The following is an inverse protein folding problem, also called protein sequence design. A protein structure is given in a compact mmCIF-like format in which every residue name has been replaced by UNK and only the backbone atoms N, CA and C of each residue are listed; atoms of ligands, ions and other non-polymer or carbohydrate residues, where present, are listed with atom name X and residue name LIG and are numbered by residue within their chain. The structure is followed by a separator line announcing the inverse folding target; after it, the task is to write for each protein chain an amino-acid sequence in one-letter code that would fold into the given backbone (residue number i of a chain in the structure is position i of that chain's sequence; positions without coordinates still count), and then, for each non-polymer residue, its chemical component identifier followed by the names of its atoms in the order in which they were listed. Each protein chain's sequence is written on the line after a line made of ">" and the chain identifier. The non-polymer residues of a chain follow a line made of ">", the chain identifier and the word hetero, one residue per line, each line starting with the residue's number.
data_IF_918140754463
#
_entry.id   IF_918140754463
#
_cell.length_a   1.000
_cell.length_b   1.000
_cell.length_c   1.000
_cell.angle_alpha   90.00
_cell.angle_beta   90.00
_cell.angle_gamma   90.00
#
_symmetry.space_group_name_H-M   'P 1'
#
loop_
_entity.id
_entity.type
_entity.pdbx_description
1 polymer ?
#
# COMPACT_ATOMS: atom_id res chain seq x y z
N UNK A 1 -23.96 -53.01 0.79
CA UNK A 1 -24.27 -54.33 2.01
C UNK A 1 -25.35 -53.97 2.89
N UNK A 2 -26.56 -54.64 2.84
CA UNK A 2 -27.90 -54.43 3.70
C UNK A 2 -27.35 -54.84 4.98
N UNK A 3 -26.42 -56.29 5.73
CA UNK A 3 -26.58 -56.64 6.69
C UNK A 3 -24.98 -55.11 7.31
N UNK A 4 -24.61 -54.35 7.23
CA UNK A 4 -24.04 -53.03 7.39
C UNK A 4 -24.62 -51.90 6.90
N UNK A 5 -25.65 -51.70 6.82
CA UNK A 5 -26.37 -51.10 6.20
C UNK A 5 -25.48 -49.82 5.26
N UNK A 6 -24.49 -49.83 4.56
CA UNK A 6 -23.78 -49.62 3.92
C UNK A 6 -23.95 -49.36 2.39
N UNK A 7 -24.12 -48.38 1.33
CA UNK A 7 -24.07 -47.51 0.17
C UNK A 7 -22.89 -47.75 -0.20
N UNK A 8 -21.91 -47.75 -0.93
CA UNK A 8 -20.60 -47.53 -1.79
C UNK A 8 -20.92 -47.35 -3.50
N UNK A 9 -20.74 -45.95 -3.78
CA UNK A 9 -20.58 -45.63 -4.90
C UNK A 9 -19.54 -45.43 -5.25
N UNK A 10 -18.89 -45.99 -6.34
CA UNK A 10 -17.25 -46.29 -6.77
C UNK A 10 -16.93 -44.79 -7.12
N UNK A 11 -17.61 -44.03 -8.08
CA UNK A 11 -17.15 -42.96 -9.09
C UNK A 11 -18.30 -42.34 -9.10
N UNK A 12 -18.28 -41.07 -9.15
CA UNK A 12 -19.25 -39.74 -9.93
C UNK A 12 -18.33 -39.01 -10.56
N UNK A 13 -18.68 -39.34 -11.86
CA UNK A 13 -17.90 -38.03 -13.02
C UNK A 13 -19.00 -36.89 -13.60
N UNK A 14 -18.66 -35.93 -14.22
CA UNK A 14 -19.02 -35.16 -14.95
C UNK A 14 -18.28 -34.35 -16.00
N UNK A 15 -18.73 -34.14 -17.23
CA UNK A 15 -17.96 -33.25 -17.74
C UNK A 15 -18.47 -32.37 -18.78
N UNK A 16 -17.84 -31.28 -19.39
CA UNK A 16 -18.67 -29.87 -19.79
C UNK A 16 -19.54 -29.07 -18.83
N UNK A 17 -19.45 -29.38 -17.92
CA UNK A 17 -20.59 -28.63 -17.01
C UNK A 17 -20.53 -27.11 -16.72
N UNK A 18 -21.66 -26.30 -16.29
CA UNK A 18 -21.59 -24.88 -16.92
C UNK A 18 -22.68 -24.69 -15.41
N UNK A 19 -21.85 -23.77 -14.49
CA UNK A 19 -22.96 -23.12 -13.51
C UNK A 19 -22.66 -21.84 -13.43
N UNK A 20 -23.63 -21.18 -13.12
CA UNK A 20 -22.89 -19.44 -12.86
C UNK A 20 -23.80 -19.11 -11.51
N UNK A 21 -23.30 -18.28 -10.92
CA UNK A 21 -23.30 -18.03 -9.34
C UNK A 21 -23.61 -16.54 -9.70
N UNK A 22 -24.66 -15.67 -8.88
CA UNK A 22 -24.45 -14.61 -8.82
C UNK A 22 -24.99 -14.24 -7.51
N UNK A 23 -24.09 -12.98 -7.18
CA UNK A 23 -24.51 -12.24 -5.80
C UNK A 23 -25.63 -11.17 -6.57
N UNK A 24 -26.72 -11.21 -5.68
CA UNK A 24 -27.42 -9.81 -6.31
C UNK A 24 -27.07 -8.55 -4.81
N UNK A 25 -27.57 -7.81 -5.18
CA UNK A 25 -27.30 -6.24 -4.98
C UNK A 25 -27.69 -6.60 -3.21
N UNK A 26 -28.46 -7.03 -2.85
CA UNK A 26 -28.90 -7.22 -1.41
C UNK A 26 -28.44 -7.81 -0.52
N UNK A 27 -27.01 -8.64 -1.10
CA UNK A 27 -25.83 -9.55 -1.05
C UNK A 27 -26.00 -11.23 -1.11
N UNK A 28 -27.85 -10.94 -1.23
CA UNK A 28 -28.22 -12.73 -1.39
C UNK A 28 -27.21 -13.00 -2.21
N UNK A 29 -27.02 -14.80 -2.70
CA UNK A 29 -26.16 -15.66 -3.42
C UNK A 29 -27.36 -16.31 -3.95
N UNK A 30 -27.59 -15.67 -5.44
CA UNK A 30 -28.51 -16.97 -6.51
C UNK A 30 -28.16 -18.30 -6.52
N UNK A 31 -28.14 -18.80 -5.55
CA UNK A 31 -27.82 -20.60 -5.98
C UNK A 31 -29.08 -21.03 -6.58
N UNK A 32 -30.05 -20.41 -7.06
CA UNK A 32 -31.28 -20.89 -7.16
C UNK A 32 -31.93 -22.04 -8.31
N UNK A 33 -30.38 -22.21 -8.94
CA UNK A 33 -30.16 -23.31 -10.01
C UNK A 33 -29.07 -24.47 -9.35
N UNK A 34 -28.87 -24.58 -8.21
CA UNK A 34 -28.21 -26.25 -7.90
C UNK A 34 -29.75 -26.48 -6.96
N UNK A 35 -30.19 -27.19 -7.50
CA UNK A 35 -31.84 -27.44 -7.36
C UNK A 35 -31.96 -27.45 -5.42
N UNK A 36 -32.87 -26.90 -5.20
CA UNK A 36 -33.73 -26.92 -3.75
C UNK A 36 -33.52 -28.25 -3.41
N UNK A 37 -32.94 -29.06 -2.16
CA UNK A 37 -33.32 -30.25 -1.59
C UNK A 37 -34.88 -30.24 -1.36
N UNK A 38 -35.14 -31.32 -1.69
CA UNK A 38 -37.14 -31.29 -1.42
C UNK A 38 -36.94 -31.35 0.18
N UNK A 39 -37.98 -30.71 0.55
CA UNK A 39 -37.82 -30.72 2.28
C UNK A 39 -37.38 -31.74 2.80
N UNK A 40 -36.87 -32.07 3.60
CA UNK A 40 -36.60 -33.52 4.39
C UNK A 40 -37.44 -33.70 5.57
N UNK A 41 -38.40 -34.93 5.09
CA UNK A 41 -39.04 -34.74 6.49
C UNK A 41 -38.35 -35.50 7.68
N UNK A 42 -38.84 -34.75 8.77
CA UNK A 42 -38.30 -35.50 10.05
C UNK A 42 -37.65 -36.60 10.24
N UNK A 43 -36.31 -36.33 10.60
CA UNK A 43 -35.59 -37.28 11.34
C UNK A 43 -35.98 -38.35 11.92
N UNK A 44 -35.99 -39.50 11.15
CA UNK A 44 -35.77 -41.04 11.72
C UNK A 44 -34.98 -41.11 12.69
N UNK A 45 -34.76 -41.82 13.72
CA UNK A 45 -33.87 -42.34 15.01
C UNK A 45 -32.31 -42.42 14.32
N UNK A 46 -31.31 -41.81 14.67
CA UNK A 46 -29.82 -41.67 14.51
C UNK A 46 -29.11 -43.07 14.53
N UNK A 47 -29.87 -43.92 15.54
CA UNK A 47 -29.20 -44.95 15.42
C UNK A 47 -28.78 -45.98 14.48
N UNK A 48 -29.62 -46.04 13.34
CA UNK A 48 -30.66 -46.49 12.68
C UNK A 48 -30.32 -46.55 10.84
N UNK A 49 -29.32 -45.47 11.16
CA UNK A 49 -29.24 -44.56 9.48
C UNK A 49 -28.18 -44.91 8.37
N UNK A 50 -28.45 -45.17 7.09
CA UNK A 50 -27.60 -45.84 6.03
C UNK A 50 -26.37 -44.82 5.85
N UNK A 51 -25.35 -45.99 6.05
CA UNK A 51 -23.73 -44.99 5.91
C UNK A 51 -23.67 -44.80 4.33
N UNK A 52 -23.50 -43.73 3.56
CA UNK A 52 -23.33 -43.81 1.96
C UNK A 52 -21.57 -43.55 1.79
N UNK A 53 -21.06 -44.03 1.11
CA UNK A 53 -19.64 -43.48 0.69
C UNK A 53 -19.44 -43.54 -0.87
N UNK A 54 -18.78 -42.26 -1.29
CA UNK A 54 -18.59 -41.83 -2.86
C UNK A 54 -16.77 -41.91 -2.51
N UNK A 55 -16.77 -43.09 -3.61
CA UNK A 55 -15.32 -43.55 -3.55
C UNK A 55 -14.25 -42.23 -4.24
N UNK A 56 -14.96 -41.77 -5.12
CA UNK A 56 -14.28 -40.86 -6.19
C UNK A 56 -15.36 -39.61 -6.74
N UNK A 57 -15.26 -38.44 -7.00
CA UNK A 57 -15.66 -37.25 -7.54
C UNK A 57 -14.37 -36.70 -8.85
N UNK A 58 -15.09 -36.91 -9.73
CA UNK A 58 -14.40 -35.96 -11.30
C UNK A 58 -15.53 -35.26 -11.67
N UNK A 59 -14.72 -33.90 -11.78
CA UNK A 59 -15.33 -32.70 -12.50
C UNK A 59 -14.32 -32.78 -13.48
N UNK A 60 -14.68 -33.10 -14.90
CA UNK A 60 -13.53 -32.23 -16.00
C UNK A 60 -14.33 -31.39 -17.07
N UNK A 61 -13.19 -30.24 -17.26
CA UNK A 61 -13.88 -29.09 -18.23
C UNK A 61 -15.07 -28.41 -17.95
N UNK A 62 -14.92 -28.25 -16.74
CA UNK A 62 -16.22 -27.22 -16.22
C UNK A 62 -15.89 -25.85 -16.27
N UNK A 63 -16.98 -24.98 -16.95
CA UNK A 63 -17.12 -23.72 -16.60
C UNK A 63 -18.14 -23.19 -15.19
N UNK A 64 -17.10 -21.86 -14.76
CA UNK A 64 -18.06 -21.35 -13.50
C UNK A 64 -17.95 -20.04 -13.99
N UNK A 65 -19.12 -19.70 -14.03
CA UNK A 65 -19.12 -17.81 -14.07
C UNK A 65 -20.01 -17.53 -13.04
N UNK A 66 -19.03 -16.11 -12.03
CA UNK A 66 -19.26 -15.60 -10.75
C UNK A 66 -19.65 -14.33 -11.14
N UNK A 67 -20.96 -13.52 -11.43
CA UNK A 67 -21.88 -12.40 -11.12
C UNK A 67 -21.77 -12.01 -9.93
N UNK A 68 -21.21 -10.65 -9.72
CA UNK A 68 -21.41 -9.75 -8.58
C UNK A 68 -22.13 -8.12 -9.06
N UNK A 69 -23.36 -8.48 -8.52
CA UNK A 69 -24.26 -7.23 -8.98
C UNK A 69 -24.49 -6.31 -7.38
N UNK A 70 -24.01 -6.56 -6.28
CA UNK A 70 -23.41 -5.54 -5.07
C UNK A 70 -22.41 -4.94 -5.37
N UNK A 71 -22.02 -5.10 -6.18
CA UNK A 71 -20.55 -3.77 -6.42
C UNK A 71 -21.05 -3.16 -7.59
N UNK A 72 -20.57 -1.71 -7.65
CA UNK A 72 -20.64 -1.34 -8.82
C UNK A 72 -19.49 -0.18 -9.39
N UNK A 73 -19.29 -0.52 -10.27
CA UNK A 73 -20.06 -1.33 -11.74
C UNK A 73 -19.52 -3.02 -10.92
N UNK A 74 -20.95 -3.80 -11.89
CA UNK A 74 -21.09 -4.93 -11.55
C UNK A 74 -19.90 -6.13 -12.15
N UNK A 75 -19.24 -6.83 -11.05
CA UNK A 75 -17.79 -7.39 -11.84
C UNK A 75 -18.88 -8.48 -11.56
N UNK A 76 -17.89 -9.41 -12.80
CA UNK A 76 -17.71 -10.50 -13.37
C UNK A 76 -16.86 -11.21 -13.60
N UNK A 77 -16.65 -12.64 -13.31
CA UNK A 77 -15.15 -13.75 -13.07
C UNK A 77 -15.70 -14.97 -13.61
N UNK A 78 -14.93 -15.62 -14.69
CA UNK A 78 -14.92 -16.73 -15.64
C UNK A 78 -14.01 -17.40 -15.11
N UNK A 79 -14.27 -18.88 -14.67
CA UNK A 79 -13.55 -20.00 -14.50
C UNK A 79 -13.55 -21.19 -15.25
N UNK A 80 -12.74 -20.91 -16.73
CA UNK A 80 -12.70 -21.98 -17.62
C UNK A 80 -11.80 -23.68 -17.51
N UNK A 81 -12.14 -24.22 -18.01
CA UNK A 81 -11.51 -25.92 -17.84
C UNK A 81 -11.47 -26.13 -16.27
N UNK A 82 -12.21 -25.69 -15.39
CA UNK A 82 -12.34 -26.66 -14.27
C UNK A 82 -12.02 -28.01 -13.87
N UNK A 83 -10.68 -28.45 -13.70
CA UNK A 83 -10.90 -29.62 -12.81
C UNK A 83 -11.38 -29.78 -11.77
N UNK A 84 -12.03 -30.33 -10.97
CA UNK A 84 -12.23 -30.96 -9.52
C UNK A 84 -11.89 -32.19 -9.69
N UNK A 85 -11.19 -32.82 -8.97
CA UNK A 85 -11.27 -34.19 -7.99
C UNK A 85 -11.12 -34.42 -6.06
N UNK A 86 -12.53 -34.35 -6.01
CA UNK A 86 -12.36 -35.20 -4.65
C UNK A 86 -11.82 -36.82 -4.49
N UNK A 87 -11.49 -36.91 -3.25
CA UNK A 87 -11.27 -38.19 -2.32
C UNK A 87 -12.57 -38.90 -2.52
N UNK A 88 -12.40 -39.60 -0.98
CA UNK A 88 -13.93 -40.41 -0.67
C UNK A 88 -14.33 -39.25 -0.12
N UNK A 89 -15.57 -39.21 0.12
CA UNK A 89 -16.91 -38.82 0.61
C UNK A 89 -17.46 -40.06 1.22
N UNK A 90 -17.43 -39.37 2.82
CA UNK A 90 -18.58 -40.50 3.31
C UNK A 90 -19.99 -39.72 4.53
N UNK A 91 -21.06 -40.33 4.50
CA UNK A 91 -21.97 -39.77 5.51
C UNK A 91 -21.73 -39.88 6.62
N UNK A 92 -20.79 -40.64 7.54
CA UNK A 92 -20.43 -40.27 8.62
C UNK A 92 -19.24 -39.72 8.42
N UNK A 93 -18.74 -39.19 10.16
CA UNK A 93 -17.76 -38.35 10.51
C UNK A 93 -16.67 -38.22 9.14
N UNK A 94 -16.12 -37.49 8.61
CA UNK A 94 -15.62 -37.12 7.32
C UNK A 94 -14.08 -36.80 7.94
N UNK A 95 -13.10 -38.04 7.90
CA UNK A 95 -12.17 -37.56 7.67
C UNK A 95 -11.53 -36.64 6.36
N UNK A 96 -10.61 -35.94 6.75
CA UNK A 96 -9.70 -34.77 5.54
C UNK A 96 -10.07 -34.93 4.26
N UNK A 97 -10.88 -35.25 3.43
CA UNK A 97 -10.87 -35.37 1.71
C UNK A 97 -9.80 -34.74 1.31
N UNK A 98 -8.97 -35.58 0.50
CA UNK A 98 -7.99 -35.27 -0.76
C UNK A 98 -9.13 -33.88 -1.57
N UNK A 99 -8.42 -32.47 -2.15
CA UNK A 99 -8.43 -31.66 -2.95
C UNK A 99 -8.08 -31.82 -4.28
N UNK A 100 -7.96 -31.73 -5.39
CA UNK A 100 -7.37 -31.07 -6.60
C UNK A 100 -8.33 -30.16 -7.42
N UNK A 101 -7.76 -29.43 -7.37
CA UNK A 101 -8.61 -27.95 -8.38
C UNK A 101 -7.02 -27.20 -9.07
N UNK A 102 -8.04 -27.31 -10.72
CA UNK A 102 -7.31 -26.71 -10.94
C UNK A 102 -8.11 -26.09 -12.34
N UNK A 103 -8.16 -24.64 -12.95
CA UNK A 103 -8.83 -23.94 -13.57
C UNK A 103 -7.99 -23.08 -14.46
N UNK A 104 -8.88 -21.90 -15.47
CA UNK A 104 -8.29 -20.99 -16.11
C UNK A 104 -9.07 -19.78 -15.83
N UNK A 105 -8.44 -18.67 -14.59
CA UNK A 105 -9.63 -17.62 -14.52
C UNK A 105 -9.41 -16.49 -15.50
N UNK A 106 -10.33 -15.81 -16.08
CA UNK A 106 -10.42 -15.13 -16.86
C UNK A 106 -10.48 -15.77 -18.59
N UNK A 107 -9.08 -15.06 -19.36
CA UNK A 107 -8.90 -15.42 -20.21
C UNK A 107 -6.96 -15.80 -20.15
N UNK A 108 -6.48 -15.75 -19.43
CA UNK A 108 -4.73 -15.91 -18.90
C UNK A 108 -4.10 -16.75 -17.76
N UNK A 109 -5.44 -16.53 -16.79
CA UNK A 109 -4.99 -16.38 -15.28
C UNK A 109 -4.68 -17.82 -14.99
N UNK A 110 -4.22 -18.72 -14.33
CA UNK A 110 -4.32 -19.71 -13.78
C UNK A 110 -4.22 -19.80 -12.10
N UNK A 111 -5.35 -20.98 -11.98
CA UNK A 111 -5.35 -21.17 -10.68
C UNK A 111 -5.23 -22.72 -10.06
N UNK A 112 -4.49 -23.26 -9.43
CA UNK A 112 -4.28 -24.74 -8.53
C UNK A 112 -4.40 -24.68 -7.73
N UNK A 113 -5.05 -25.76 -6.64
CA UNK A 113 -5.47 -25.63 -5.39
C UNK A 113 -5.03 -27.17 -5.11
N UNK A 114 -4.31 -27.75 -4.57
CA UNK A 114 -3.90 -29.08 -3.78
C UNK A 114 -3.84 -28.80 -2.24
N UNK A 115 -4.87 -30.13 -1.63
CA UNK A 115 -4.98 -30.89 -0.54
C UNK A 115 -5.87 -31.38 0.42
N UNK A 116 -5.60 -31.21 1.48
CA UNK A 116 -7.13 -31.44 2.22
C UNK A 116 -8.02 -30.58 2.70
N UNK A 117 -9.58 -31.22 2.92
CA UNK A 117 -11.25 -30.58 3.21
C UNK A 117 -11.50 -30.96 4.19
N UNK A 118 -11.89 -30.51 5.79
CA UNK A 118 -12.08 -31.43 6.83
C UNK A 118 -14.03 -30.68 6.44
N UNK A 119 -14.63 -31.26 5.83
CA UNK A 119 -16.07 -30.84 5.56
C UNK A 119 -16.64 -30.97 6.46
N UNK A 120 -16.49 -31.58 7.40
CA UNK A 120 -17.02 -31.35 9.06
C UNK A 120 -17.19 -30.05 9.90
N UNK A 121 -15.59 -29.57 9.53
CA UNK A 121 -15.34 -28.42 10.81
C UNK A 121 -14.99 -27.35 9.76
N UNK A 122 -15.61 -27.34 8.21
CA UNK A 122 -15.89 -26.69 6.96
C UNK A 122 -13.46 -25.77 7.01
N UNK A 123 -12.58 -27.03 7.67
CA UNK A 123 -10.86 -26.53 7.35
C UNK A 123 -10.72 -26.88 6.30
N UNK A 124 -9.47 -26.02 6.14
CA UNK A 124 -8.59 -26.62 4.89
C UNK A 124 -6.66 -26.47 4.87
N UNK A 125 -6.21 -27.55 4.28
CA UNK A 125 -5.20 -27.31 4.12
C UNK A 125 -4.50 -27.68 2.80
N UNK A 126 -4.19 -26.32 2.53
CA UNK A 126 -4.37 -26.13 0.63
C UNK A 126 -2.95 -25.90 0.09
N UNK A 127 -2.26 -26.24 -1.03
CA UNK A 127 -0.98 -25.34 -1.40
C UNK A 127 -1.93 -24.54 -2.60
N UNK A 128 -1.82 -23.60 -2.80
CA UNK A 128 -2.32 -22.47 -4.04
C UNK A 128 -1.07 -22.19 -4.92
N UNK A 129 -1.40 -22.07 -5.63
CA UNK A 129 -0.65 -21.42 -6.77
C UNK A 129 -1.92 -20.48 -8.20
N UNK A 130 -1.43 -19.67 -7.88
CA UNK A 130 -2.45 -18.54 -9.15
C UNK A 130 -1.20 -17.80 -9.57
N UNK A 131 -1.02 -18.43 -11.11
CA UNK A 131 -0.15 -17.64 -11.59
C UNK A 131 -1.17 -16.15 -13.00
N UNK A 132 -0.54 -14.74 -13.06
CA UNK A 132 -0.73 -13.77 -13.71
C UNK A 132 -2.45 -13.55 -13.67
N UNK A 133 -3.06 -13.97 -11.96
CA UNK A 133 -4.30 -13.46 -12.30
C UNK A 133 -5.17 -12.28 -12.81
N UNK A 134 -5.68 -11.17 -13.87
CA UNK A 134 -5.71 -10.57 -14.23
C UNK A 134 -6.63 -9.71 -12.68
N UNK A 135 -6.35 -8.78 -12.57
CA UNK A 135 -7.11 -7.83 -11.69
C UNK A 135 -7.83 -6.81 -11.35
N UNK A 136 -7.80 -6.22 -13.20
CA UNK A 136 -8.85 -5.48 -13.96
C UNK A 136 -10.13 -6.01 -13.69
N UNK A 137 -10.53 -6.96 -13.63
CA UNK A 137 -11.93 -7.40 -13.58
C UNK A 137 -12.39 -6.71 -12.21
N UNK A 138 -11.84 -6.78 -11.09
CA UNK A 138 -11.85 -6.99 -9.56
C UNK A 138 -12.23 -5.11 -9.11
N UNK A 139 -11.65 -4.06 -10.50
CA UNK A 139 -11.43 -2.95 -10.26
C UNK A 139 -12.26 -2.14 -8.86
N UNK A 140 -14.14 -2.79 -9.64
CA UNK A 140 -14.77 -2.29 -8.40
C UNK A 140 -14.92 -2.26 -6.97
N UNK A 141 -13.92 -3.51 -6.36
CA UNK A 141 -13.61 -4.10 -5.03
C UNK A 141 -12.07 -2.85 -4.54
N UNK A 142 -11.33 -2.98 -5.78
CA UNK A 142 -9.83 -2.09 -5.44
C UNK A 142 -9.91 -0.69 -5.20
N UNK A 143 -10.56 0.21 -6.39
CA UNK A 143 -10.77 1.29 -6.35
C UNK A 143 -11.70 2.09 -6.27
N UNK A 144 -12.99 1.60 -5.56
CA UNK A 144 -14.05 2.01 -5.20
C UNK A 144 -14.14 3.22 -4.29
N UNK A 145 -14.07 4.85 -4.65
CA UNK A 145 -14.42 6.06 -3.54
C UNK A 145 -12.90 5.88 -3.65
N UNK A 146 -11.87 5.79 -4.34
CA UNK A 146 -10.07 6.66 -4.42
C UNK A 146 -10.12 7.26 -5.55
N UNK A 147 -10.93 7.46 -6.71
CA UNK A 147 -10.50 8.26 -7.76
C UNK A 147 -9.73 8.06 -8.66
N UNK A 148 -9.04 6.79 -8.57
CA UNK A 148 -8.17 6.34 -9.09
C UNK A 148 -8.89 4.81 -9.92
N UNK A 149 -8.01 4.44 -11.28
CA UNK A 149 -8.53 3.74 -11.93
C UNK A 149 -7.69 2.43 -12.36
N UNK A 150 -8.02 1.14 -12.35
CA UNK A 150 -6.78 0.17 -12.87
C UNK A 150 -6.58 -0.25 -13.92
N UNK A 151 -6.03 0.35 -14.84
CA UNK A 151 -5.87 -0.05 -16.55
C UNK A 151 -5.35 -1.54 -15.97
N UNK A 152 -3.81 -1.87 -16.12
CA UNK A 152 -3.79 -2.82 -15.38
C UNK A 152 -2.75 -3.15 -14.37
N UNK A 153 -3.12 -4.85 -14.13
CA UNK A 153 -2.42 -5.38 -13.19
C UNK A 153 -2.79 -6.87 -12.84
N UNK A 154 -1.54 -8.18 -12.95
CA UNK A 154 -2.17 -9.39 -12.69
C UNK A 154 -1.55 -9.58 -11.55
N UNK A 155 -2.13 -10.84 -10.66
CA UNK A 155 -1.59 -11.04 -9.45
C UNK A 155 -1.30 -12.85 -9.43
N UNK A 156 0.38 -13.12 -8.96
CA UNK A 156 0.39 -14.36 -8.55
C UNK A 156 0.86 -14.62 -7.43
N UNK A 157 0.42 -15.89 -7.01
CA UNK A 157 0.64 -16.24 -5.17
C UNK A 157 0.83 -17.31 -5.54
N UNK A 158 1.72 -18.34 -4.73
CA UNK A 158 2.11 -18.98 -4.14
C UNK A 158 2.71 -19.64 -2.70
N UNK A 159 1.95 -20.64 -2.54
CA UNK A 159 1.89 -20.80 -0.75
C UNK A 159 1.02 -22.26 -0.65
N UNK A 160 1.21 -22.16 1.12
CA UNK A 160 0.44 -22.50 1.92
C UNK A 160 -0.84 -22.13 2.34
N UNK A 161 -2.21 -22.37 2.30
CA UNK A 161 -3.35 -21.85 3.01
C UNK A 161 -3.98 -22.78 4.27
N UNK A 162 -4.05 -22.74 5.31
CA UNK A 162 -4.52 -23.17 6.16
C UNK A 162 -5.60 -22.53 6.63
N UNK A 163 -6.84 -23.30 6.63
CA UNK A 163 -8.00 -23.00 7.72
C UNK A 163 -8.37 -23.71 8.52
N UNK A 164 -8.16 -23.51 9.74
CA UNK A 164 -8.55 -23.87 10.95
C UNK A 164 -10.20 -23.71 11.49
N UNK A 165 -10.72 -24.59 11.90
CA UNK A 165 -12.58 -24.70 12.32
C UNK A 165 -13.42 -23.64 11.70
N UNK A 166 -13.73 -23.30 10.63
CA UNK A 166 -14.53 -22.69 10.16
C UNK A 166 -15.82 -22.27 10.34
N UNK A 167 -16.12 -23.32 10.98
CA UNK A 167 -17.56 -23.39 12.03
C UNK A 167 -17.50 -22.41 13.22
N UNK A 168 -16.38 -21.50 13.44
CA UNK A 168 -16.21 -20.72 14.32
C UNK A 168 -16.48 -19.17 13.99
N UNK A 169 -17.70 -18.52 14.73
CA UNK A 169 -17.21 -16.95 14.67
C UNK A 169 -16.32 -16.58 13.90
N UNK A 170 -15.27 -16.76 14.39
CA UNK A 170 -13.79 -16.43 13.25
C UNK A 170 -12.92 -17.32 13.38
N UNK A 171 -12.93 -17.71 11.57
CA UNK A 171 -12.10 -18.75 11.38
C UNK A 171 -10.40 -18.13 11.31
N UNK A 172 -9.81 -19.07 11.90
CA UNK A 172 -8.42 -18.69 12.11
C UNK A 172 -7.52 -19.12 10.79
N UNK A 173 -7.29 -18.23 9.56
CA UNK A 173 -6.57 -18.22 8.36
C UNK A 173 -4.87 -18.25 8.43
N UNK A 174 -4.39 -19.08 8.05
CA UNK A 174 -3.44 -18.82 7.95
C UNK A 174 -2.91 -18.88 6.50
N UNK A 175 -2.11 -18.12 5.95
CA UNK A 175 -1.23 -18.02 4.73
C UNK A 175 -0.10 -17.62 4.90
N UNK A 176 1.10 -18.69 3.99
CA UNK A 176 2.39 -18.42 3.86
C UNK A 176 2.88 -18.80 2.93
N UNK A 177 3.64 -17.88 1.99
CA UNK A 177 4.16 -17.55 0.77
C UNK A 177 4.65 -16.71 -0.15
N UNK A 178 5.06 -16.84 -1.35
CA UNK A 178 5.06 -15.25 -1.74
C UNK A 178 3.77 -14.80 -2.87
N UNK A 179 4.06 -14.11 -2.84
CA UNK A 179 3.04 -12.91 -4.06
C UNK A 179 3.94 -12.08 -4.61
N UNK A 180 3.12 -11.84 -5.81
CA UNK A 180 3.55 -10.84 -6.60
C UNK A 180 2.21 -9.90 -7.19
N UNK A 181 2.72 -8.73 -7.25
CA UNK A 181 1.79 -7.74 -8.60
C UNK A 181 2.70 -7.39 -9.50
N UNK A 182 2.37 -7.72 -10.62
CA UNK A 182 3.27 -7.37 -11.47
C UNK A 182 2.41 -6.55 -12.77
N UNK A 183 3.16 -5.65 -13.88
CA UNK A 183 2.53 -4.34 -14.71
C UNK A 183 1.29 -3.86 -14.06
N UNK A 184 1.40 -2.89 -13.15
CA UNK A 184 0.16 -1.90 -12.43
C UNK A 184 0.36 -0.89 -13.28
N UNK A 185 -0.82 -0.68 -13.56
CA UNK A 185 -0.84 0.88 -14.30
C UNK A 185 -2.26 1.07 -13.70
N UNK A 186 -2.23 1.91 -12.52
CA UNK A 186 -3.39 2.60 -11.85
C UNK A 186 -2.86 4.60 -12.59
N UNK A 187 -4.58 4.52 -12.62
CA UNK A 187 -4.28 6.53 -13.63
C UNK A 187 -5.67 7.17 -12.53
N UNK A 188 -5.24 8.44 -12.36
CA UNK A 188 -6.10 9.50 -11.83
C UNK A 188 -7.32 9.32 -12.75
N UNK A 189 -8.54 9.20 -12.28
CA UNK A 189 -9.87 9.17 -13.18
C UNK A 189 -10.39 10.75 -13.24
N UNK A 190 -9.90 11.53 -12.75
CA UNK A 190 -10.13 13.02 -13.08
C UNK A 190 -9.32 13.62 -14.29
N UNK A 191 -7.91 13.40 -14.61
CA UNK A 191 -7.20 13.54 -15.68
C UNK A 191 -6.64 12.66 -16.35
N UNK A 192 -6.99 11.15 -16.26
CA UNK A 192 -6.99 10.26 -17.40
C UNK A 192 -5.17 10.37 -17.51
N UNK A 193 -3.97 10.41 -16.34
CA UNK A 193 -3.52 10.57 -16.47
C UNK A 193 -2.55 9.46 -15.39
N UNK A 194 -1.19 8.87 -15.68
CA UNK A 194 -0.59 8.16 -14.70
C UNK A 194 -0.41 8.26 -13.56
N UNK A 195 -0.75 7.75 -12.52
CA UNK A 195 -0.80 7.90 -11.31
C UNK A 195 0.20 7.43 -10.35
N UNK A 196 0.35 6.16 -10.59
CA UNK A 196 0.81 5.30 -9.98
C UNK A 196 1.03 3.42 -11.16
N UNK A 197 2.45 3.18 -11.25
CA UNK A 197 2.68 2.04 -12.43
C UNK A 197 3.79 1.65 -11.45
N UNK A 198 4.43 0.26 -11.98
CA UNK A 198 5.13 -0.69 -11.34
C UNK A 198 5.25 -1.83 -12.68
N UNK A 199 6.21 -1.88 -12.79
CA UNK A 199 6.68 -3.88 -13.57
C UNK A 199 6.33 -4.49 -12.64
N UNK A 200 6.97 -4.87 -11.13
CA UNK A 200 6.60 -5.97 -10.29
C UNK A 200 7.03 -4.97 -8.74
N UNK A 201 5.84 -6.02 -7.70
CA UNK A 201 6.07 -5.51 -6.62
C UNK A 201 5.72 -6.86 -6.25
N UNK A 202 7.05 -7.76 -5.73
CA UNK A 202 7.18 -8.82 -4.68
C UNK A 202 6.86 -8.88 -3.30
N UNK A 203 6.52 -9.97 -2.90
CA UNK A 203 6.42 -10.18 -1.15
C UNK A 203 6.66 -11.66 -1.51
N UNK A 204 8.03 -11.85 -0.58
CA UNK A 204 9.09 -13.02 -0.61
C UNK A 204 8.31 -13.48 1.45
N UNK A 205 8.54 -14.52 1.11
CA UNK A 205 7.79 -15.44 2.92
C UNK A 205 6.95 -14.54 3.79
N UNK A 206 5.71 -13.93 2.67
CA UNK A 206 4.97 -13.85 3.37
C UNK A 206 3.82 -14.70 4.38
N UNK A 207 3.69 -14.21 5.79
CA UNK A 207 3.07 -14.79 6.70
C UNK A 207 1.69 -14.15 6.89
N UNK A 208 0.72 -14.47 7.06
CA UNK A 208 -0.72 -13.58 7.34
C UNK A 208 -1.08 -14.65 8.15
N UNK A 209 -1.67 -13.89 9.36
CA UNK A 209 -2.76 -14.45 10.33
C UNK A 209 -3.77 -13.81 10.33
N UNK A 210 -5.12 -14.61 10.65
CA UNK A 210 -6.20 -13.48 11.24
C UNK A 210 -6.94 -13.81 12.34
N UNK A 211 -6.59 -14.56 13.03
CA UNK A 211 -6.85 -14.78 14.21
C UNK A 211 -5.74 -15.21 15.33
N UNK A 212 -5.07 -14.65 16.53
CA UNK A 212 -4.84 -13.04 16.14
C UNK A 212 -4.66 -12.28 14.55
N UNK A 213 -4.80 -11.14 14.57
CA UNK A 213 -4.74 -10.97 12.93
C UNK A 213 -2.88 -10.30 13.45
N UNK A 214 -1.86 -10.89 12.45
CA UNK A 214 -0.39 -10.41 12.33
C UNK A 214 0.19 -10.76 10.85
N UNK A 215 0.80 -9.43 10.37
CA UNK A 215 1.19 -9.81 9.03
C UNK A 215 3.19 -9.73 9.11
N UNK A 216 3.82 -10.61 8.44
CA UNK A 216 5.10 -11.06 8.06
C UNK A 216 5.41 -11.01 6.67
N UNK A 217 6.41 -10.36 6.75
CA UNK A 217 6.65 -10.67 5.19
C UNK A 217 9.06 -10.60 5.37
N UNK A 218 9.29 -11.44 4.79
CA UNK A 218 10.90 -11.55 5.37
C UNK A 218 11.43 -10.49 3.67
N UNK A 219 11.04 -9.93 2.57
CA UNK A 219 11.44 -9.24 1.75
C UNK A 219 9.95 -8.84 1.27
N UNK A 220 9.87 -7.66 0.95
CA UNK A 220 9.20 -6.88 -0.44
C UNK A 220 9.72 -6.11 -1.39
N UNK A 221 9.75 -6.47 -2.63
CA UNK A 221 10.42 -5.46 -3.36
C UNK A 221 9.53 -4.95 -4.33
N UNK A 222 9.94 -3.61 -4.60
CA UNK A 222 9.34 -3.17 -5.87
C UNK A 222 10.27 -1.95 -6.74
N UNK A 223 10.11 -2.88 -8.09
CA UNK A 223 10.72 -2.85 -9.44
C UNK A 223 10.58 -2.10 -10.22
N UNK A 224 11.08 -0.99 -10.94
CA UNK A 224 10.62 0.09 -12.20
C UNK A 224 9.36 0.66 -11.78
N UNK A 225 9.46 1.57 -10.82
CA UNK A 225 8.04 2.35 -10.68
C UNK A 225 8.12 3.84 -10.65
N UNK A 226 6.99 4.22 -11.21
CA UNK A 226 6.44 5.33 -11.39
C UNK A 226 5.65 5.61 -10.54
N UNK A 227 5.48 7.39 -10.02
CA UNK A 227 4.72 7.83 -8.98
C UNK A 227 4.53 9.43 -9.38
N UNK A 228 3.33 9.86 -9.19
CA UNK A 228 3.28 11.17 -9.91
C UNK A 228 2.72 11.78 -8.28
N UNK A 229 3.14 12.59 -7.75
CA UNK A 229 3.27 13.75 -6.06
C UNK A 229 2.85 15.31 -7.12
N UNK A 230 1.49 15.21 -6.43
CA UNK A 230 0.99 16.52 -6.64
C UNK A 230 0.61 17.18 -5.22
N UNK A 231 1.07 18.49 -4.93
CA UNK A 231 0.91 19.24 -3.55
C UNK A 231 -0.24 20.16 -4.23
N UNK A 232 -1.47 19.92 -4.08
CA UNK A 232 -2.71 20.94 -4.45
C UNK A 232 -2.34 22.72 -3.91
N UNK A 233 -2.89 23.45 -4.05
CA UNK A 233 -2.90 25.18 -3.92
C UNK A 233 -3.21 25.05 -2.56
N UNK A 234 -3.72 24.35 -1.94
CA UNK A 234 -4.10 24.06 -0.29
C UNK A 234 -3.17 23.27 0.56
N UNK A 235 -2.29 22.70 0.01
CA UNK A 235 -0.95 22.14 0.44
C UNK A 235 -1.08 20.75 0.88
N UNK A 236 -2.08 20.14 0.24
CA UNK A 236 -2.74 18.70 0.32
C UNK A 236 -1.84 17.76 -0.50
N UNK A 237 -1.39 16.66 -0.27
CA UNK A 237 -1.05 15.96 -1.37
C UNK A 237 -2.59 14.78 -1.93
N UNK A 238 -2.35 14.39 -2.98
CA UNK A 238 -3.61 13.81 -3.48
C UNK A 238 -3.16 12.14 -3.65
N UNK A 239 -2.49 11.67 -2.51
CA UNK A 239 -2.27 10.30 -1.85
C UNK A 239 -3.30 10.27 -0.67
N UNK A 240 -3.52 11.46 0.18
CA UNK A 240 -4.11 10.96 1.46
C UNK A 240 -5.83 11.04 1.24
N UNK A 241 -6.34 11.29 -0.38
CA UNK A 241 -7.73 10.92 -0.85
C UNK A 241 -7.84 9.62 -1.34
N UNK A 242 -7.00 8.69 -1.28
CA UNK A 242 -6.95 7.61 -1.09
C UNK A 242 -7.27 6.80 0.13
N UNK A 243 -6.90 7.48 0.93
CA UNK A 243 -7.02 6.86 2.28
C UNK A 243 -8.74 7.70 3.38
N UNK A 244 -8.87 8.82 2.84
CA UNK A 244 -10.01 9.66 3.04
C UNK A 244 -11.26 9.17 3.42
N UNK A 245 -11.44 7.79 1.92
CA UNK A 245 -12.93 7.48 1.47
C UNK A 245 -13.29 6.75 2.51
N UNK A 246 -13.29 6.84 3.75
CA UNK A 246 -14.24 6.32 5.08
C UNK A 246 -14.56 8.22 5.95
N UNK A 247 -13.67 8.95 5.63
CA UNK A 247 -14.59 9.81 6.39
C UNK A 247 -15.60 10.63 5.94
N UNK A 248 -15.99 10.74 4.48
CA UNK A 248 -16.96 11.01 3.92
C UNK A 248 -18.41 10.99 3.53
N UNK A 249 -18.43 9.61 4.35
CA UNK A 249 -20.20 8.90 4.55
C UNK A 249 -20.59 9.21 5.27
N UNK A 250 -21.53 10.35 6.30
CA UNK A 250 -21.80 9.92 7.41
C UNK A 250 -22.19 11.64 7.97
N UNK A 251 -22.65 12.57 7.35
CA UNK A 251 -23.22 13.50 8.52
C UNK A 251 -24.87 13.49 8.54
N UNK A 252 -25.45 13.24 9.43
CA UNK A 252 -26.92 12.84 9.34
C UNK A 252 -27.04 11.39 9.97
N UNK A 253 -27.01 10.84 11.44
CA UNK A 253 -28.14 10.80 12.25
C UNK A 253 -27.65 10.62 13.98
N UNK A 254 -28.14 11.41 14.73
CA UNK A 254 -27.74 10.96 15.96
C UNK A 254 -28.40 9.98 16.46
N UNK A 255 -27.53 9.45 16.80
CA UNK A 255 -27.89 7.74 17.89
C UNK A 255 -26.53 7.37 18.33
N UNK A 256 -26.77 7.67 19.96
CA UNK A 256 -25.53 7.70 20.34
C UNK A 256 -25.64 5.83 21.05
N UNK A 257 -24.90 5.38 20.37
CA UNK A 257 -24.62 3.51 20.80
C UNK A 257 -23.22 4.15 20.57
N UNK A 258 -23.16 4.08 22.39
CA UNK A 258 -21.43 3.78 22.42
C UNK A 258 -21.09 2.67 21.47
N UNK A 259 -20.00 3.13 20.29
CA UNK A 259 -19.29 2.55 19.79
C UNK A 259 -18.00 2.22 20.23
N UNK A 260 -17.51 1.20 20.80
CA UNK A 260 -16.39 0.64 21.72
C UNK A 260 -14.78 1.87 21.28
N UNK A 261 -14.12 2.20 22.16
CA UNK A 261 -12.97 2.95 21.22
C UNK A 261 -12.19 2.27 20.39
N UNK A 262 -11.70 2.35 19.00
CA UNK A 262 -11.26 1.91 18.07
C UNK A 262 -9.50 1.17 18.87
N UNK A 263 -9.65 -0.36 18.96
CA UNK A 263 -8.34 -0.44 19.38
C UNK A 263 -6.97 0.06 18.81
N UNK A 264 -6.05 0.79 20.45
CA UNK A 264 -4.85 1.76 19.15
C UNK A 264 -4.04 0.91 18.93
N UNK A 265 -4.12 -0.35 19.30
CA UNK A 265 -3.17 -1.03 19.14
C UNK A 265 -2.94 -1.96 17.69
N UNK A 266 -1.74 -1.21 16.99
CA UNK A 266 -2.08 -1.86 15.39
C UNK A 266 -1.63 -3.40 15.67
N UNK A 267 -2.20 -4.12 14.73
CA UNK A 267 -1.73 -5.93 14.40
C UNK A 267 0.31 -5.76 14.53
N UNK A 268 0.55 -7.07 15.16
CA UNK A 268 1.99 -7.04 15.41
C UNK A 268 2.25 -7.51 13.41
N UNK A 269 2.89 -6.61 12.90
CA UNK A 269 3.28 -6.06 11.14
C UNK A 269 5.37 -6.56 11.81
N UNK A 270 5.81 -7.26 10.83
CA UNK A 270 7.09 -7.02 10.83
C UNK A 270 7.25 -7.45 9.13
N UNK A 271 8.44 -6.64 8.46
CA UNK A 271 9.17 -6.53 6.87
C UNK A 271 10.32 -6.91 7.36
N UNK A 272 11.03 -7.57 6.93
CA UNK A 272 12.97 -7.91 6.84
C UNK A 272 13.43 -7.17 6.41
N UNK A 273 13.03 -6.68 5.20
CA UNK A 273 13.58 -5.78 4.36
C UNK A 273 12.57 -5.53 2.81
N UNK A 274 12.29 -4.17 2.69
CA UNK A 274 11.94 -3.37 1.84
C UNK A 274 12.79 -3.01 0.81
N UNK A 275 13.24 -2.82 -0.73
CA UNK A 275 13.72 -2.45 -1.67
C UNK A 275 12.85 -2.18 -2.78
N UNK A 276 13.60 -0.94 -3.30
CA UNK A 276 12.94 -0.08 -4.12
C UNK A 276 13.87 0.09 -4.96
N UNK A 277 13.83 -0.66 -6.44
CA UNK A 277 14.85 -0.92 -7.74
C UNK A 277 14.36 0.32 -9.06
N UNK A 278 15.16 1.12 -9.33
CA UNK A 278 14.75 1.50 -10.65
C UNK A 278 13.52 2.47 -10.49
N UNK A 279 13.07 3.05 -9.37
CA UNK A 279 12.16 4.32 -9.25
C UNK A 279 12.38 5.56 -10.35
N UNK A 280 11.15 5.75 -10.64
CA UNK A 280 11.09 7.29 -10.78
C UNK A 280 9.92 8.34 -9.90
N UNK A 281 9.97 9.14 -9.63
CA UNK A 281 8.88 9.83 -9.19
C UNK A 281 8.68 11.60 -9.19
N UNK A 282 7.39 11.60 -10.19
CA UNK A 282 6.98 12.98 -10.67
C UNK A 282 6.71 14.01 -9.55
N UNK A 283 6.88 15.04 -9.05
CA UNK A 283 6.58 15.78 -8.04
C UNK A 283 6.46 17.04 -8.81
N UNK A 284 5.28 17.62 -8.22
CA UNK A 284 4.16 18.97 -8.94
C UNK A 284 3.90 19.58 -7.83
N UNK A 285 4.63 20.69 -7.38
CA UNK A 285 4.00 21.74 -6.06
C UNK A 285 3.44 23.04 -6.89
N UNK A 286 1.83 23.08 -6.73
CA UNK A 286 0.81 23.51 -7.08
C UNK A 286 0.48 24.97 -6.50
N UNK A 287 1.16 24.70 -4.90
CA UNK A 287 1.38 25.70 -3.84
C UNK A 287 1.54 26.82 -4.05
N UNK A 288 3.08 26.75 -4.85
CA UNK A 288 3.40 28.29 -5.52
C UNK A 288 3.37 28.47 -6.35
N UNK A 289 3.55 29.86 -6.66
CA UNK A 289 3.24 30.20 -7.79
C UNK A 289 4.23 31.47 -8.47
N UNK A 290 4.80 31.09 -10.14
CA UNK A 290 4.77 30.12 -10.98
C UNK A 290 4.97 28.55 -10.52
N UNK A 291 3.83 27.69 -10.74
CA UNK A 291 4.17 26.09 -10.16
C UNK A 291 5.28 25.76 -10.29
N UNK A 292 6.07 24.76 -9.33
CA UNK A 292 7.50 23.97 -9.32
C UNK A 292 7.07 22.83 -9.62
N UNK A 293 7.91 22.12 -10.65
CA UNK A 293 7.69 20.57 -11.21
C UNK A 293 9.00 19.82 -11.12
N UNK A 294 9.20 19.07 -10.36
CA UNK A 294 10.86 18.39 -10.36
C UNK A 294 10.33 17.01 -10.13
N UNK A 295 11.59 16.26 -11.25
CA UNK A 295 11.36 14.59 -11.42
C UNK A 295 12.49 14.03 -10.79
N UNK A 296 12.47 12.73 -10.00
CA UNK A 296 13.45 12.28 -9.25
C UNK A 296 13.27 10.90 -9.53
N UNK A 297 15.06 10.79 -10.32
CA UNK A 297 15.15 9.53 -11.47
C UNK A 297 15.76 8.45 -10.21
N UNK A 298 16.05 7.69 -11.09
CA UNK A 298 17.00 6.77 -9.56
C UNK A 298 16.99 6.53 -7.99
N UNK A 299 15.48 6.36 -8.27
CA UNK A 299 14.98 6.30 -6.80
C UNK A 299 15.46 5.08 -6.57
N UNK A 300 16.10 4.47 -5.48
CA UNK A 300 16.11 2.92 -5.41
C UNK A 300 16.80 3.29 -3.20
N UNK A 301 16.99 2.35 -2.72
CA UNK A 301 17.52 1.57 -1.63
C UNK A 301 17.03 0.64 -0.49
N UNK A 302 16.78 0.71 0.22
CA UNK A 302 16.45 -0.39 1.43
C UNK A 302 15.90 0.23 2.79
N UNK A 303 15.08 -0.27 3.20
CA UNK A 303 14.67 -0.24 5.23
C UNK A 303 14.55 -1.91 5.13
N UNK A 304 15.62 -1.35 6.32
CA UNK A 304 15.73 -3.09 6.77
C UNK A 304 14.95 -2.97 8.74
N UNK A 305 14.31 -3.78 8.51
CA UNK A 305 13.65 -4.40 9.92
C UNK A 305 12.47 -3.14 10.55
N UNK A 306 11.83 -3.18 9.67
CA UNK A 306 10.68 -2.72 9.91
C UNK A 306 9.63 -3.76 10.93
N UNK A 307 9.20 -3.03 11.66
CA UNK A 307 7.51 -3.50 12.57
C UNK A 307 7.11 -2.69 13.47
N UNK A 308 6.33 -3.19 13.86
CA UNK A 308 5.32 -2.93 14.66
C UNK A 308 5.50 -2.97 16.06
N UNK A 309 6.73 -3.41 16.70
CA UNK A 309 7.35 -3.37 18.37
C UNK A 309 8.11 -2.12 18.44
N UNK A 310 7.54 -1.68 19.68
CA UNK A 310 7.71 -0.26 19.73
C UNK A 310 9.58 -0.14 20.18
N UNK A 311 10.39 -1.26 20.47
CA UNK A 311 11.68 -1.97 20.59
C UNK A 311 12.31 -1.57 19.37
N UNK A 312 11.62 -2.02 17.93
CA UNK A 312 12.25 -1.93 16.77
C UNK A 312 12.67 -0.25 16.50
N UNK A 313 13.41 -0.51 15.92
CA UNK A 313 14.10 0.63 14.84
C UNK A 313 14.86 -0.08 13.62
N UNK A 314 14.00 0.78 12.32
CA UNK A 314 13.93 0.39 11.35
C UNK A 314 15.38 0.83 10.76
N UNK A 315 16.73 0.28 9.57
CA UNK A 315 17.62 0.66 9.24
C UNK A 315 17.15 1.48 8.14
N UNK A 316 17.29 2.69 7.44
CA UNK A 316 17.40 3.28 6.07
C UNK A 316 18.23 3.59 5.27
N UNK A 317 18.61 3.62 3.99
CA UNK A 317 19.14 3.88 3.04
C UNK A 317 18.50 4.03 1.95
N UNK A 318 18.30 5.06 1.23
CA UNK A 318 17.98 5.89 -0.23
C UNK A 318 18.90 6.75 -0.86
N UNK A 319 18.75 6.39 -2.23
CA UNK A 319 19.61 7.15 -2.97
C UNK A 319 18.16 7.46 -4.47
N UNK A 320 18.90 9.18 -5.15
CA UNK A 320 17.83 9.20 -6.17
C UNK A 320 18.69 10.14 -6.87
N UNK A 321 18.17 10.74 -7.86
CA UNK A 321 18.83 12.17 -8.42
C UNK A 321 17.50 12.72 -8.78
N UNK A 322 17.57 14.32 -8.76
CA UNK A 322 16.77 15.74 -9.09
C UNK A 322 16.91 15.59 -10.40
N UNK A 323 16.69 15.52 -11.36
CA UNK A 323 16.24 16.43 -12.81
C UNK A 323 17.74 15.19 -13.60
N UNK A 324 18.05 14.43 -13.31
CA UNK A 324 19.30 13.36 -13.77
C UNK A 324 20.55 14.12 -13.17
N UNK A 325 20.56 15.21 -12.53
CA UNK A 325 21.71 16.04 -12.19
C UNK A 325 22.39 16.39 -10.28
N UNK A 326 21.34 16.41 -9.71
CA UNK A 326 21.57 16.68 -8.13
C UNK A 326 21.45 15.63 -7.50
N UNK A 327 22.83 14.66 -6.98
CA UNK A 327 22.67 13.17 -5.96
C UNK A 327 21.55 13.64 -4.52
N UNK A 328 20.74 12.68 -4.78
CA UNK A 328 20.38 13.02 -2.97
C UNK A 328 20.38 11.25 -2.44
N UNK A 329 21.08 11.61 -1.48
CA UNK A 329 21.10 10.30 0.00
C UNK A 329 20.66 10.71 1.10
N UNK A 330 19.97 9.59 1.58
CA UNK A 330 18.96 9.83 2.41
C UNK A 330 19.56 8.61 3.14
N UNK A 331 19.88 8.52 4.83
CA UNK A 331 20.49 7.50 5.72
C UNK A 331 20.33 7.55 6.83
N UNK A 332 19.85 6.61 7.49
CA UNK A 332 19.22 6.53 8.65
C UNK A 332 18.44 5.49 9.74
N UNK A 333 18.09 6.10 10.38
CA UNK A 333 17.20 5.02 11.57
C UNK A 333 15.65 5.58 11.96
N UNK A 334 14.65 4.26 11.28
CA UNK A 334 13.15 5.00 11.83
C UNK A 334 12.51 4.04 12.66
N UNK A 335 11.53 4.40 13.31
CA UNK A 335 10.15 3.78 12.99
C UNK A 335 8.94 3.93 13.24
N UNK A 336 8.23 4.21 12.15
CA UNK A 336 7.22 4.79 11.42
C UNK A 336 5.84 4.37 12.23
N UNK A 337 5.91 2.94 12.63
CA UNK A 337 4.88 2.38 13.28
C UNK A 337 4.49 2.79 14.58
N UNK A 338 5.66 3.37 14.90
CA UNK A 338 5.33 3.66 16.69
C UNK A 338 4.72 5.09 17.11
N UNK A 339 4.12 5.42 17.98
CA UNK A 339 2.86 6.26 18.74
C UNK A 339 3.99 7.29 18.33
N UNK A 340 5.03 7.73 19.15
CA UNK A 340 6.03 9.21 18.98
C UNK A 340 6.69 8.95 17.86
N UNK A 341 7.00 8.16 17.12
CA UNK A 341 7.57 8.52 15.48
C UNK A 341 8.86 8.39 15.63
N UNK A 342 9.73 7.45 16.09
CA UNK A 342 11.18 7.43 16.34
C UNK A 342 11.72 7.71 14.70
N UNK A 343 12.38 9.07 14.66
CA UNK A 343 13.13 9.38 13.16
C UNK A 343 14.81 9.76 13.71
N UNK A 344 16.03 9.14 13.08
CA UNK A 344 17.39 9.70 12.83
C UNK A 344 17.80 9.43 11.35
N UNK A 345 17.78 10.51 11.05
CA UNK A 345 17.68 10.98 9.54
C UNK A 345 19.10 11.66 9.08
N UNK A 346 20.07 11.39 8.45
CA UNK A 346 20.81 12.23 7.70
C UNK A 346 20.65 12.44 5.98
N UNK A 347 19.86 13.23 5.63
CA UNK A 347 19.93 13.39 4.26
C UNK A 347 20.80 14.77 3.51
N UNK A 348 21.77 14.52 2.00
CA UNK A 348 22.77 15.14 1.79
C UNK A 348 22.10 15.54 0.01
N UNK A 349 22.51 16.23 -0.40
CA UNK A 349 22.67 17.02 -1.62
C UNK A 349 23.57 17.84 -1.72
N UNK A 350 23.64 17.46 -3.44
CA UNK A 350 24.95 18.32 -3.86
C UNK A 350 24.59 18.48 -5.41
N UNK A 351 24.98 20.16 -5.40
CA UNK A 351 25.05 20.97 -6.40
C UNK A 351 23.71 20.51 -7.31
N UNK A 352 22.61 20.83 -6.63
CA UNK A 352 21.22 21.22 -6.92
C UNK A 352 21.28 22.37 -7.33
N UNK A 353 20.53 23.01 -8.93
CA UNK A 353 20.77 24.10 -9.59
C UNK A 353 19.17 25.16 -8.93
N UNK A 354 19.90 26.24 -7.93
CA UNK A 354 18.70 27.17 -7.47
C UNK A 354 18.11 27.54 -8.81
N UNK A 355 18.71 28.32 -9.63
CA UNK A 355 17.13 28.78 -10.63
C UNK A 355 15.96 27.60 -10.57
N UNK A 356 15.92 26.33 -10.49
CA UNK A 356 14.75 25.42 -10.34
C UNK A 356 13.78 25.82 -9.50
N UNK A 357 14.43 26.17 -8.00
CA UNK A 357 13.67 27.30 -7.15
C UNK A 357 13.69 28.24 -7.06
N UNK A 358 13.73 29.01 -7.75
CA UNK A 358 13.61 30.24 -8.03
C UNK A 358 12.15 30.90 -7.65
N UNK A 359 10.89 30.14 -7.57
CA UNK A 359 9.76 30.63 -7.48
C UNK A 359 9.26 30.71 -5.97
N UNK A 360 10.42 29.69 -5.25
CA UNK A 360 10.39 30.32 -3.78
C UNK A 360 10.85 30.73 -3.23
N UNK A 361 12.09 31.30 -4.12
CA UNK A 361 12.57 32.99 -3.57
C UNK A 361 12.20 33.57 -3.74
N UNK A 362 10.83 33.94 -4.87
CA UNK A 362 10.09 34.42 -5.51
C UNK A 362 9.38 35.21 -4.58
N UNK A 363 8.26 33.95 -4.07
CA UNK A 363 7.39 34.25 -3.03
C UNK A 363 7.99 34.73 -1.21
N UNK A 364 9.00 34.08 -1.18
CA UNK A 364 9.31 34.12 0.23
C UNK A 364 10.42 35.39 0.33
N UNK A 365 11.14 35.77 -0.84
CA UNK A 365 12.61 36.22 -0.79
C UNK A 365 12.21 37.93 -1.21
N UNK A 366 11.39 37.75 -1.95
CA UNK A 366 11.26 38.67 -2.81
C UNK A 366 11.77 38.87 -3.93
N UNK A 367 12.86 38.14 -4.68
CA UNK A 367 13.57 38.25 -5.50
C UNK A 367 13.41 37.03 -5.88
N UNK A 368 13.66 36.42 -7.14
CA UNK A 368 14.33 35.63 -8.17
C UNK A 368 15.53 35.27 -8.19
N UNK A 369 15.81 33.98 -8.60
CA UNK A 369 17.55 33.63 -8.57
C UNK A 369 18.08 33.10 -10.39
N UNK A 370 18.83 33.91 -10.32
CA UNK A 370 19.29 33.64 -11.61
C UNK A 370 20.78 32.85 -11.95
N UNK A 371 20.74 32.57 -10.95
CA UNK A 371 22.19 31.59 -11.42
C UNK A 371 22.71 31.13 -9.47
N UNK A 372 23.21 30.01 -9.34
CA UNK A 372 23.89 29.46 -7.77
C UNK A 372 23.83 27.96 -8.20
N UNK A 373 24.41 27.83 -7.17
CA UNK A 373 24.36 26.22 -6.43
C UNK A 373 23.63 25.75 -4.95
N UNK A 374 23.21 25.24 -4.94
CA UNK A 374 23.05 24.66 -3.48
C UNK A 374 23.40 23.30 -3.25
N UNK A 375 24.24 22.81 -2.26
CA UNK A 375 24.64 21.65 -1.63
C UNK A 375 24.04 21.65 -0.08
N UNK A 376 23.86 21.20 0.38
CA UNK A 376 22.94 20.92 1.85
C UNK A 376 23.39 19.33 2.57
N UNK A 377 23.67 19.71 4.24
CA UNK A 377 23.68 18.36 4.94
C UNK A 377 22.28 18.57 6.09
N UNK A 378 21.49 17.76 5.66
CA UNK A 378 20.06 17.81 6.92
C UNK A 378 20.59 16.85 8.03
N UNK A 379 20.60 16.91 8.56
CA UNK A 379 20.12 15.64 10.39
C UNK A 379 18.93 16.47 11.44
N UNK A 380 18.20 15.71 10.88
CA UNK A 380 16.88 15.39 11.16
C UNK A 380 16.59 13.88 12.53
N UNK A 381 15.87 14.45 13.97
CA UNK A 381 16.12 13.53 14.59
C UNK A 381 14.90 14.07 15.65
N UNK A 382 14.29 12.93 15.68
CA UNK A 382 12.88 13.03 16.33
C UNK A 382 13.21 11.78 17.55
N UNK A 383 13.00 12.36 18.80
CA UNK A 383 13.40 11.73 19.97
C UNK A 383 11.96 11.91 21.55
N UNK A 384 11.25 11.31 21.78
CA UNK A 384 10.56 11.59 23.19
C UNK A 384 9.55 12.71 22.22
N UNK A 385 8.91 12.86 20.94
CA UNK A 385 7.90 13.55 20.18
C UNK A 385 8.77 15.16 20.38
N UNK A 386 10.23 15.08 20.31
CA UNK A 386 11.17 16.34 20.33
C UNK A 386 11.84 16.07 19.19
N UNK A 387 11.09 17.70 18.09
CA UNK A 387 11.97 17.21 17.27
C UNK A 387 13.32 18.00 17.27
N UNK A 388 15.01 17.70 16.38
CA UNK A 388 15.83 18.42 16.45
C UNK A 388 16.54 18.32 15.28
N UNK A 389 16.38 19.38 13.91
CA UNK A 389 16.92 19.35 12.88
C UNK A 389 18.12 20.41 13.06
N UNK A 390 19.01 20.19 12.22
CA UNK A 390 20.47 20.22 12.11
C UNK A 390 20.40 20.70 10.47
N UNK A 391 20.58 21.90 9.68
CA UNK A 391 20.52 22.01 8.27
C UNK A 391 22.26 22.84 7.88
N UNK A 392 22.81 22.25 7.40
CA UNK A 392 24.13 23.26 6.42
C UNK A 392 23.79 23.19 5.22
N UNK A 393 24.27 24.32 4.59
CA UNK A 393 23.57 24.57 3.50
C UNK A 393 24.91 25.62 2.64
N UNK A 394 25.08 24.89 1.98
CA UNK A 394 26.37 26.11 1.08
C UNK A 394 25.56 26.24 -0.11
N UNK A 395 26.01 27.37 -0.02
CA UNK A 395 25.28 28.18 -1.80
C UNK A 395 26.44 28.55 -2.29
N UNK A 396 26.77 28.46 -3.63
CA UNK A 396 27.69 28.50 -4.48
C UNK A 396 27.51 29.65 -5.05
N UNK A 397 28.22 31.00 -5.65
CA UNK A 397 27.54 31.76 -6.47
C UNK A 397 26.23 32.37 -7.08
N UNK A 398 25.54 32.29 -5.44
CA UNK A 398 24.18 32.60 -5.87
C UNK A 398 23.89 34.73 -6.00
N UNK A 399 23.31 34.38 -7.08
CA UNK A 399 22.46 35.38 -7.91
C UNK A 399 20.95 36.01 -7.78
N UNK A 400 20.72 36.83 -7.13
CA UNK A 400 19.46 37.12 -7.36
C UNK A 400 19.30 37.60 -8.48
N UNK A 401 17.87 37.42 -8.98
CA UNK A 401 17.39 38.10 -10.24
C UNK A 401 16.79 39.54 -10.40
N UNK A 402 15.46 39.17 -10.83
CA UNK A 402 14.52 40.87 -10.65
C UNK A 402 14.15 40.76 -9.33
N UNK A 403 13.38 41.98 -8.63
CA UNK A 403 12.82 41.99 -7.41
C UNK A 403 11.24 41.38 -7.92
N UNK A 404 10.37 40.31 -6.96
CA UNK A 404 9.36 39.64 -7.29
C UNK A 404 8.43 40.44 -6.47
N UNK A 405 7.07 40.76 -6.61
CA UNK A 405 6.16 41.42 -5.85
C UNK A 405 5.39 40.43 -5.00
N UNK A 406 5.78 40.22 -4.28
CA UNK A 406 4.78 38.76 -3.54
C UNK A 406 4.23 39.35 -1.57
N UNK A 407 3.45 38.93 -1.30
CA UNK A 407 2.80 39.74 -0.12
C UNK A 407 3.32 38.72 1.15
N UNK A 408 3.89 38.02 0.72
CA UNK A 408 4.85 36.49 1.86
C UNK A 408 5.77 37.13 1.96
N UNK A 409 6.45 38.14 0.94
CA UNK A 409 7.71 38.35 1.26
C UNK A 409 8.50 39.19 2.20
N UNK A 410 9.77 38.90 2.19
CA UNK A 410 10.47 39.55 3.50
C UNK A 410 10.59 40.83 3.07
N UNK A 411 10.33 41.99 3.95
CA UNK A 411 11.08 43.22 4.12
C UNK A 411 12.67 43.68 4.91
N UNK A 412 13.16 43.06 3.94
CA UNK A 412 14.49 42.88 4.47
C UNK A 412 15.73 43.37 3.36
N UNK A 413 16.57 43.88 3.60
CA UNK A 413 17.96 44.33 2.50
C UNK A 413 18.68 42.74 2.43
N UNK A 414 18.24 41.66 1.58
CA UNK A 414 18.12 40.67 1.56
C UNK A 414 19.52 40.63 0.69
N UNK A 415 19.63 41.00 -0.56
CA UNK A 415 21.18 41.40 -1.51
C UNK A 415 22.37 41.70 -0.73
N UNK A 416 21.90 42.70 0.78
CA UNK A 416 22.97 43.12 1.54
C UNK A 416 23.21 42.26 2.35
N UNK A 417 22.18 41.53 2.93
CA UNK A 417 22.70 40.43 3.83
C UNK A 417 23.89 38.85 3.22
N UNK A 418 23.08 38.87 1.88
CA UNK A 418 23.79 37.91 1.09
C UNK A 418 24.84 38.21 0.59
N UNK A 419 25.39 39.40 0.49
CA UNK A 419 26.57 40.27 0.16
C UNK A 419 27.67 39.92 1.71
N UNK A 420 27.36 40.27 2.34
CA UNK A 420 28.17 40.32 3.79
C UNK A 420 28.26 38.71 3.97
N UNK A 421 27.39 37.82 4.03
CA UNK A 421 27.36 36.32 3.81
C UNK A 421 28.36 35.83 3.01
N UNK A 422 28.55 36.14 1.93
CA UNK A 422 29.72 35.68 0.91
C UNK A 422 31.35 35.87 0.97
N UNK A 423 31.78 34.66 1.53
CA UNK A 423 33.11 34.77 1.56
C UNK A 423 33.63 35.08 -0.19
N UNK A 424 35.50 35.08 0.07
CA UNK A 424 36.15 35.67 -1.33
C UNK A 424 36.32 34.37 -2.03
N UNK A 425 35.37 33.49 -1.93
CA UNK A 425 35.26 32.11 -2.92
C UNK A 425 33.66 32.61 -3.68
N UNK A 426 33.07 33.67 -3.41
CA UNK A 426 31.34 34.09 -3.35
C UNK A 426 30.52 32.93 -2.88
N UNK A 427 31.00 31.86 -1.79
CA UNK A 427 30.16 30.84 -1.71
C UNK A 427 29.70 31.55 0.36
N UNK A 428 28.75 30.55 0.30
CA UNK A 428 27.63 31.38 1.62
C UNK A 428 27.62 29.90 2.30
N UNK A 429 27.96 29.59 3.36
CA UNK A 429 27.53 28.58 4.25
C UNK A 429 27.40 29.00 5.92
N UNK A 430 26.23 28.19 5.65
CA UNK A 430 24.85 28.68 6.85
C UNK A 430 24.71 27.12 7.76
N UNK A 431 24.47 27.37 8.63
CA UNK A 431 24.52 26.33 9.88
C UNK A 431 23.01 27.38 10.48
N UNK A 432 21.83 26.42 10.01
CA UNK A 432 19.95 26.49 10.58
C UNK A 432 19.60 25.40 11.44
N UNK A 433 20.19 25.73 12.84
CA UNK A 433 19.38 24.99 13.84
C UNK A 433 18.35 25.00 13.95
N UNK A 434 17.70 23.92 13.99
CA UNK A 434 16.23 24.26 14.24
C UNK A 434 15.70 23.05 15.44
N UNK A 435 14.48 23.78 16.39
CA UNK A 435 14.42 22.56 17.37
C UNK A 435 12.67 23.04 17.80
N UNK A 436 11.62 21.96 17.80
CA UNK A 436 10.36 22.48 18.44
C UNK A 436 9.71 20.54 19.26
N UNK A 437 8.68 21.19 19.58
CA UNK A 437 7.71 19.47 19.91
C UNK A 437 6.55 19.24 19.09
N UNK A 438 6.36 18.19 19.01
CA UNK A 438 5.59 17.42 17.82
C UNK A 438 4.08 17.96 18.86
N UNK A 439 3.64 17.97 19.88
CA UNK A 439 2.98 18.44 20.90
C UNK A 439 2.14 20.16 20.41
N UNK A 440 3.31 20.67 19.77
CA UNK A 440 2.37 22.03 19.92
C UNK A 440 1.70 22.05 18.78
N UNK A 441 0.35 22.59 19.06
CA UNK A 441 -0.49 22.22 17.70
C UNK A 441 -0.43 23.60 16.55
N UNK A 442 0.57 24.42 17.15
CA UNK A 442 0.83 25.33 16.31
C UNK A 442 2.59 24.73 15.28
N UNK A 443 3.26 23.79 15.51
CA UNK A 443 4.29 23.33 15.01
C UNK A 443 4.30 23.48 13.76
N UNK A 444 5.01 24.22 12.84
CA UNK A 444 5.32 24.12 11.73
C UNK A 444 7.21 24.06 11.36
N UNK A 445 7.73 22.99 10.94
CA UNK A 445 8.81 23.26 10.29
C UNK A 445 9.43 24.21 9.41
N UNK A 446 8.88 24.52 8.55
CA UNK A 446 8.31 25.61 7.66
C UNK A 446 8.53 26.95 8.39
N UNK A 447 8.24 27.17 9.31
CA UNK A 447 8.23 28.53 10.34
C UNK A 447 9.53 28.55 11.03
N UNK A 448 9.47 27.32 11.19
CA UNK A 448 11.37 27.35 12.55
C UNK A 448 12.62 27.63 11.90
N UNK A 449 12.86 27.22 10.50
CA UNK A 449 13.53 27.09 9.26
C UNK A 449 13.42 29.05 8.79
N UNK A 450 12.05 29.69 8.78
CA UNK A 450 12.23 30.69 8.26
C UNK A 450 12.70 31.87 9.35
N UNK A 451 12.13 31.22 10.73
CA UNK A 451 12.33 32.49 12.28
C UNK A 451 14.03 32.08 11.79
N UNK A 452 14.72 30.64 12.28
CA UNK A 452 15.83 30.76 12.41
C UNK A 452 16.97 31.57 10.90
N UNK A 453 16.14 31.25 9.88
CA UNK A 453 16.71 31.97 8.86
C UNK A 453 16.98 33.68 9.16
N UNK A 454 15.89 34.13 9.24
CA UNK A 454 15.87 35.78 9.66
C UNK A 454 16.46 35.81 10.86
N UNK A 455 16.76 35.14 11.90
CA UNK A 455 17.49 35.38 13.02
C UNK A 455 19.07 35.34 12.63
N UNK A 456 19.33 35.08 11.80
CA UNK A 456 21.11 34.78 11.45
C UNK A 456 21.59 36.02 10.39
N UNK A 457 20.91 36.29 9.15
CA UNK A 457 20.23 37.51 8.73
C UNK A 457 20.73 38.87 9.80
N UNK A 458 19.64 38.72 10.62
CA UNK A 458 19.67 39.91 11.67
C UNK A 458 21.05 39.90 12.23
N UNK A 459 21.33 38.85 12.83
CA UNK A 459 22.95 39.09 13.13
C UNK A 459 23.99 39.50 12.45
N UNK A 460 24.22 39.09 11.47
CA UNK A 460 25.03 39.02 10.06
C UNK A 460 25.28 41.15 10.05
N UNK A 461 23.83 41.57 10.17
CA UNK A 461 23.46 42.86 9.54
C UNK A 461 23.97 43.83 10.85
N UNK A 462 23.90 43.07 11.96
CA UNK A 462 23.96 44.17 13.18
C UNK A 462 25.41 43.63 14.00
N UNK A 463 25.54 42.88 13.63
CA UNK A 463 27.29 42.28 14.22
C UNK A 463 28.07 43.98 13.52
N UNK A 464 29.19 44.31 14.72
CA UNK A 464 29.88 45.51 14.33
C UNK A 464 31.46 45.06 12.91
#
# INVERSE_FOLDING_TARGET
>A
DTATRRVTIGRLGSSGGRLAIKRERDGSIDLARIGTPPADPAPADADSAWQVALNATRLSDWALRFDDAAVSPAVAADVARLSLQLGTLTSAQNAAVPVTLEGVINTSGYVAAKGKLDLDTLGAALRLDLKRVELRPLQAYLTAGTGVSLRSASVSLGGELNIAAAKRDTPAVRFRGDASIANLIAVDTVNDTDFLTWKRLALDSLDVRTAPLSLGADRITLSDFYSRLILSPEGRLNFRELTAAEAATGAADESVATVPPPSTDLPPIRVGRIALENGNVQFSDRFVRPNYDANLTEVGGTLEGLSSDPASVATLALNAAIDHAAPVEINGQLNPLRQDRFLDINATVRGFELPTISTYSGKYVGYGISKGKLSADLHYAIAERKLTAENRVLLERLTFGDAVDSPDAVKLPVQLAVSLLKNAKGEIDLSVPVSGTLDDPQFSIGGLIWKAFFNLIGKAVTAP
#
